data_IF_002921770417
#
_entry.id   IF_002921770417
#
_cell.length_a   1.000
_cell.length_b   1.000
_cell.length_c   1.000
_cell.angle_alpha   90.00
_cell.angle_beta   90.00
_cell.angle_gamma   90.00
#
_symmetry.space_group_name_H-M   'P 1'
#
loop_
_entity.id
_entity.type
_entity.pdbx_description
1 polymer ?
#
# COMPACT_ATOMS: atom_id res chain seq x y z
N UNK A 1 7.75 6.69 -55.41
CA UNK A 1 7.30 6.02 -54.72
C UNK A 1 7.84 5.62 -53.04
N UNK A 2 7.23 6.36 -52.36
CA UNK A 2 7.72 6.03 -50.90
C UNK A 2 6.66 5.27 -50.16
N UNK A 3 7.47 4.08 -49.52
CA UNK A 3 7.12 2.99 -48.76
C UNK A 3 6.47 3.19 -47.15
N UNK A 4 5.56 3.12 -47.16
CA UNK A 4 5.02 3.53 -45.54
C UNK A 4 5.91 2.50 -44.21
N UNK A 5 6.60 3.09 -43.45
CA UNK A 5 7.32 2.56 -42.40
C UNK A 5 6.84 1.76 -41.26
N UNK A 6 7.44 1.16 -40.88
CA UNK A 6 6.49 -0.11 -40.50
C UNK A 6 5.86 0.40 -39.15
N UNK A 7 4.39 0.02 -38.69
CA UNK A 7 3.89 0.59 -37.48
C UNK A 7 4.37 0.06 -36.17
N UNK A 8 5.13 0.30 -35.31
CA UNK A 8 5.83 0.28 -34.21
C UNK A 8 4.18 -0.79 -32.96
N UNK A 9 4.98 -2.03 -32.78
CA UNK A 9 3.86 -2.63 -31.89
C UNK A 9 3.38 -2.02 -30.94
N UNK A 10 1.94 -1.44 -31.19
CA UNK A 10 1.44 -1.41 -29.88
C UNK A 10 1.36 -2.02 -28.63
N UNK A 11 2.56 -2.18 -27.38
CA UNK A 11 2.18 -2.97 -26.68
C UNK A 11 0.91 -2.82 -25.93
N UNK A 12 0.29 -3.44 -25.68
CA UNK A 12 -1.54 -3.43 -25.19
C UNK A 12 -0.70 -3.24 -23.11
N UNK A 13 -0.02 -2.02 -23.70
CA UNK A 13 -0.22 -1.48 -21.92
C UNK A 13 -1.27 -0.84 -21.43
N UNK A 14 -2.47 -1.81 -20.89
CA UNK A 14 -3.43 -1.57 -19.91
C UNK A 14 -3.77 0.00 -20.08
N UNK A 15 -5.07 -0.04 -20.76
CA UNK A 15 -5.58 1.31 -20.98
C UNK A 15 -5.88 2.05 -19.62
N UNK A 16 -5.30 3.11 -19.34
CA UNK A 16 -4.92 3.72 -17.61
C UNK A 16 -6.77 4.18 -17.24
N UNK A 17 -7.50 4.28 -18.19
CA UNK A 17 -8.72 4.96 -17.35
C UNK A 17 -9.58 3.46 -17.13
N UNK A 18 -9.84 2.50 -17.54
CA UNK A 18 -10.60 1.31 -17.17
C UNK A 18 -10.03 1.00 -16.15
N UNK A 19 -8.85 0.75 -15.41
CA UNK A 19 -7.86 0.49 -14.28
C UNK A 19 -8.85 0.63 -13.18
N UNK A 20 -8.69 2.24 -13.08
CA UNK A 20 -9.54 3.08 -12.03
C UNK A 20 -10.75 2.73 -11.95
N UNK A 21 -11.57 2.43 -13.23
CA UNK A 21 -13.18 2.21 -12.47
C UNK A 21 -12.96 0.52 -11.59
N UNK A 22 -12.20 -0.50 -12.35
CA UNK A 22 -12.15 -1.66 -11.91
C UNK A 22 -11.60 -1.66 -10.69
N UNK A 23 -10.59 -0.61 -9.82
CA UNK A 23 -10.14 -0.71 -8.90
C UNK A 23 -11.32 0.07 -7.57
N UNK A 24 -12.18 0.97 -8.37
CA UNK A 24 -13.53 1.49 -7.20
C UNK A 24 -14.27 0.27 -7.36
N UNK A 25 -14.28 -0.32 -8.24
CA UNK A 25 -15.40 -1.37 -8.05
C UNK A 25 -14.94 -2.53 -6.54
N UNK A 26 -13.56 -2.73 -7.08
CA UNK A 26 -12.49 -3.74 -6.12
C UNK A 26 -12.67 -3.16 -4.15
N UNK A 27 -12.70 -1.83 -4.46
CA UNK A 27 -12.79 -1.16 -3.06
C UNK A 27 -14.43 -1.27 -2.41
N UNK A 28 -14.69 -1.02 -3.32
CA UNK A 28 -16.65 -1.00 -2.93
C UNK A 28 -16.60 -2.49 -2.71
N UNK A 29 -16.28 -3.69 -2.94
CA UNK A 29 -16.56 -4.84 -2.66
C UNK A 29 -15.84 -5.27 -1.49
N UNK A 30 -14.69 -4.66 -1.24
CA UNK A 30 -13.89 -4.66 0.23
C UNK A 30 -14.26 -4.05 1.18
N UNK A 31 -15.42 -3.31 1.18
CA UNK A 31 -15.75 -2.25 1.86
C UNK A 31 -17.51 -3.02 2.48
N UNK A 32 -18.45 -3.46 1.06
CA UNK A 32 -19.42 -4.68 1.47
C UNK A 32 -19.01 -5.68 2.38
N UNK A 33 -17.67 -6.62 1.92
CA UNK A 33 -17.57 -7.92 2.53
C UNK A 33 -16.66 -7.60 4.10
N UNK A 34 -16.43 -5.81 4.66
CA UNK A 34 -15.89 -5.44 5.71
C UNK A 34 -14.24 -6.01 5.84
N UNK A 35 -13.79 -6.23 4.88
CA UNK A 35 -12.43 -6.91 4.68
C UNK A 35 -11.81 -5.89 5.71
N UNK A 36 -12.28 -4.89 6.13
CA UNK A 36 -11.12 -4.22 7.47
C UNK A 36 -11.14 -4.46 8.35
N UNK A 37 -12.09 -5.44 8.97
CA UNK A 37 -11.92 -6.01 10.18
C UNK A 37 -11.84 -7.29 10.40
N UNK A 38 -11.25 -7.38 11.31
CA UNK A 38 -10.32 -8.93 11.38
C UNK A 38 -11.52 -10.01 12.10
N UNK A 39 -12.49 -9.23 12.49
CA UNK A 39 -13.69 -10.35 12.85
C UNK A 39 -14.31 -10.49 12.20
N UNK A 40 -14.14 -9.83 10.74
CA UNK A 40 -15.27 -10.42 9.42
C UNK A 40 -14.38 -11.53 9.00
N UNK A 41 -13.36 -12.14 9.46
CA UNK A 41 -12.49 -13.33 8.94
C UNK A 41 -12.94 -14.51 10.05
N UNK A 42 -13.65 -13.83 11.07
CA UNK A 42 -13.32 -15.21 12.31
C UNK A 42 -14.57 -16.18 11.24
N UNK A 43 -14.13 -17.75 12.31
CA UNK A 43 -14.78 -19.05 11.50
C UNK A 43 -14.78 -19.26 10.13
N UNK A 44 -14.09 -18.26 9.23
CA UNK A 44 -13.09 -18.84 7.41
C UNK A 44 -11.90 -19.89 7.88
N UNK A 45 -12.57 -20.58 6.77
CA UNK A 45 -10.87 -21.44 6.84
C UNK A 45 -9.73 -20.63 6.40
N UNK A 46 -8.48 -21.26 7.06
CA UNK A 46 -7.30 -20.30 7.31
C UNK A 46 -6.80 -19.46 5.96
N UNK A 47 -6.64 -20.54 5.01
CA UNK A 47 -6.90 -20.16 3.32
C UNK A 47 -7.77 -18.68 3.16
N UNK A 48 -8.46 -19.17 3.25
CA UNK A 48 -9.67 -17.80 3.03
C UNK A 48 -9.24 -16.78 3.86
N UNK A 49 -9.23 -16.56 5.18
CA UNK A 49 -9.32 -15.44 5.97
C UNK A 49 -7.30 -14.97 5.33
N UNK A 50 -7.08 -15.86 5.07
CA UNK A 50 -5.43 -15.14 4.68
C UNK A 50 -5.84 -14.44 3.10
N UNK A 51 -6.36 -14.95 2.23
CA UNK A 51 -6.91 -14.61 0.86
C UNK A 51 -7.54 -13.40 1.21
N UNK A 52 -8.70 -12.90 1.76
CA UNK A 52 -9.23 -11.81 2.39
C UNK A 52 -8.35 -10.90 3.02
N UNK A 53 -7.55 -11.23 3.72
CA UNK A 53 -6.39 -9.81 4.51
C UNK A 53 -5.58 -9.22 2.80
N UNK A 54 -4.58 -10.49 2.04
CA UNK A 54 -4.03 -9.91 1.40
C UNK A 54 -4.85 -9.18 0.27
N UNK A 55 -6.12 -9.23 0.08
CA UNK A 55 -7.40 -8.46 -1.06
C UNK A 55 -7.52 -7.29 -0.22
N UNK A 56 -8.14 -7.15 0.54
CA UNK A 56 -7.67 -5.86 1.64
C UNK A 56 -6.27 -5.12 1.54
N UNK A 57 -5.33 -5.48 1.85
CA UNK A 57 -4.25 -4.73 1.75
C UNK A 57 -3.78 -4.54 0.25
N UNK A 58 -3.94 -5.45 -0.57
CA UNK A 58 -3.63 -4.68 -1.89
C UNK A 58 -4.39 -3.62 -2.44
N UNK A 59 -6.11 -3.90 -2.02
CA UNK A 59 -6.89 -2.74 -2.88
C UNK A 59 -6.30 -1.56 -1.86
N UNK A 60 -6.10 -1.67 -0.49
CA UNK A 60 -5.46 -0.63 0.50
C UNK A 60 -4.18 0.18 0.11
N UNK A 61 -3.32 -0.58 -0.91
CA UNK A 61 -1.98 0.26 -0.90
C UNK A 61 -2.37 0.86 -2.55
N UNK A 62 -3.23 0.10 -3.46
CA UNK A 62 -3.21 0.13 -4.78
C UNK A 62 -4.32 1.88 -4.75
N UNK A 63 -4.48 2.18 -3.84
CA UNK A 63 -5.45 3.60 -3.41
C UNK A 63 -3.98 4.60 -2.91
N UNK A 64 -3.28 4.27 -2.24
CA UNK A 64 -2.27 5.35 -1.82
C UNK A 64 -1.20 5.10 -3.25
N UNK A 65 -0.74 4.09 -4.06
CA UNK A 65 -0.38 4.31 -4.77
C UNK A 65 -0.71 5.07 -6.11
N UNK A 66 -1.89 5.00 -6.56
CA UNK A 66 -2.69 5.98 -7.33
C UNK A 66 -2.66 7.51 -6.94
N UNK A 67 -2.73 7.32 -5.49
CA UNK A 67 -3.08 8.70 -5.06
C UNK A 67 -1.40 9.58 -4.97
N UNK A 68 -0.47 8.86 -5.01
CA UNK A 68 0.89 9.29 -5.35
C UNK A 68 1.37 9.69 -6.69
N UNK A 69 1.16 8.32 -7.33
CA UNK A 69 1.58 8.44 -8.35
C UNK A 69 1.22 9.08 -9.75
N UNK A 70 -0.65 8.94 -9.38
CA UNK A 70 -1.11 9.47 -10.76
C UNK A 70 -1.89 10.61 -9.77
N UNK A 71 -1.58 11.47 -9.39
CA UNK A 71 -2.52 12.22 -8.39
C UNK A 71 -4.24 12.30 -8.18
N UNK A 72 -4.37 11.18 -8.00
CA UNK A 72 -5.43 10.56 -7.77
C UNK A 72 -6.01 11.00 -6.05
N UNK A 73 -7.20 11.25 -5.90
CA UNK A 73 -7.86 11.56 -4.52
C UNK A 73 -7.67 9.69 -3.60
N UNK A 74 -6.97 10.24 -2.13
CA UNK A 74 -6.97 8.99 -1.34
C UNK A 74 -8.64 8.58 -1.10
N UNK A 75 -8.67 7.35 -1.63
CA UNK A 75 -10.37 7.04 -0.85
C UNK A 75 -10.71 6.27 -0.14
N UNK A 76 -9.63 5.51 0.76
CA UNK A 76 -8.99 4.58 1.49
C UNK A 76 -8.52 5.04 2.56
N UNK A 77 -8.67 5.71 3.37
CA UNK A 77 -8.70 6.34 4.53
C UNK A 77 -8.75 5.53 6.16
N UNK A 78 -7.62 5.43 7.25
CA UNK A 78 -7.98 5.27 8.58
C UNK A 78 -9.45 5.60 8.82
N UNK A 79 -9.69 6.67 9.03
CA UNK A 79 -11.09 7.41 9.01
C UNK A 79 -12.08 7.23 7.78
N UNK A 80 -11.73 6.50 6.92
CA UNK A 80 -13.01 5.92 5.82
C UNK A 80 -13.87 4.70 6.35
N UNK A 81 -13.44 4.24 7.63
CA UNK A 81 -14.26 3.26 8.64
C UNK A 81 -14.42 3.52 9.75
N UNK A 82 -15.70 3.32 10.44
CA UNK A 82 -16.37 4.07 11.64
C UNK A 82 -15.48 3.12 12.81
N UNK A 83 -14.78 1.88 12.05
CA UNK A 83 -14.04 0.84 13.42
C UNK A 83 -11.96 0.86 13.11
N UNK A 84 -12.11 1.56 11.77
CA UNK A 84 -10.73 1.92 11.52
C UNK A 84 -10.39 0.85 10.75
N UNK A 85 -9.28 0.63 10.93
CA UNK A 85 -8.55 -1.21 10.11
C UNK A 85 -8.24 -1.54 11.29
N UNK A 86 -8.60 -3.11 11.46
CA UNK A 86 -8.43 -3.89 12.26
C UNK A 86 -7.76 -5.25 12.06
N UNK A 87 -7.73 -5.31 10.50
CA UNK A 87 -7.13 -6.53 9.71
C UNK A 87 -6.00 -6.76 10.02
N UNK A 88 -5.17 -8.04 10.46
CA UNK A 88 -3.77 -7.91 10.74
C UNK A 88 -3.10 -7.60 9.19
N UNK A 89 -1.70 -7.97 9.18
CA UNK A 89 -0.72 -7.63 8.64
C UNK A 89 -0.53 -9.34 8.01
N UNK A 90 -0.59 -9.58 6.47
CA UNK A 90 -0.60 -11.43 5.83
C UNK A 90 0.68 -11.82 6.59
N UNK A 91 0.20 -13.40 6.80
CA UNK A 91 0.89 -14.04 8.26
C UNK A 91 1.79 -15.33 7.13
N UNK A 92 1.31 -15.24 5.62
CA UNK A 92 1.58 -16.63 5.18
C UNK A 92 -0.06 -17.75 5.31
N UNK A 93 0.39 -18.38 4.76
CA UNK A 93 -0.63 -19.97 5.26
C UNK A 93 0.42 -20.51 6.06
N UNK A 94 0.91 -20.79 7.30
CA UNK A 94 1.49 -21.92 7.53
C UNK A 94 0.15 -23.04 7.28
N UNK A 95 1.07 -24.01 6.30
CA UNK A 95 0.16 -25.45 5.54
C UNK A 95 -0.01 -25.74 6.99
N UNK A 96 -1.45 -26.64 7.76
CA UNK A 96 -1.99 -27.27 8.41
C UNK A 96 -0.67 -28.62 8.86
N UNK A 97 -0.88 -28.52 10.01
CA UNK A 97 0.63 -29.24 10.77
C UNK A 97 1.96 -29.37 10.03
N UNK A 98 3.09 -29.14 10.51
CA UNK A 98 4.36 -29.72 10.69
C UNK A 98 3.86 -32.02 10.70
N UNK A 99 3.22 -31.83 10.53
CA UNK A 99 3.24 -33.54 10.71
C UNK A 99 4.95 -33.93 11.36
N UNK A 100 4.60 -34.22 12.86
CA UNK A 100 5.27 -34.76 13.56
C UNK A 100 6.82 -35.13 13.17
N UNK A 101 7.08 -35.25 11.80
CA UNK A 101 7.98 -36.66 11.69
C UNK A 101 9.77 -35.49 11.96
N UNK A 102 10.20 -35.97 12.77
CA UNK A 102 11.51 -36.45 13.22
C UNK A 102 11.90 -35.71 11.90
N UNK A 103 12.55 -34.26 11.09
CA UNK A 103 13.01 -34.63 9.82
C UNK A 103 12.86 -33.42 8.87
N UNK A 104 11.67 -32.82 9.13
CA UNK A 104 11.41 -31.65 8.29
C UNK A 104 12.15 -30.61 8.24
N UNK A 105 12.76 -30.67 6.97
CA UNK A 105 13.96 -29.51 6.83
C UNK A 105 13.03 -28.42 6.03
N UNK A 106 13.36 -27.00 6.56
CA UNK A 106 12.62 -25.66 6.01
C UNK A 106 12.76 -26.37 4.16
N UNK A 107 11.96 -26.28 3.75
CA UNK A 107 12.36 -26.34 2.01
C UNK A 107 12.09 -25.12 1.45
N UNK A 108 13.29 -25.14 0.34
CA UNK A 108 13.94 -23.55 -0.34
C UNK A 108 11.53 -23.06 -0.66
N UNK A 109 11.31 -23.83 -0.71
CA UNK A 109 9.71 -23.14 -1.31
C UNK A 109 9.06 -22.29 -0.05
N UNK A 110 9.32 -22.78 0.95
CA UNK A 110 8.90 -21.99 2.55
C UNK A 110 9.52 -20.99 2.88
N UNK A 111 11.01 -21.00 2.41
CA UNK A 111 12.27 -19.27 2.70
C UNK A 111 11.51 -18.85 2.17
N UNK A 112 11.20 -19.41 0.24
CA UNK A 112 10.63 -18.21 -0.36
C UNK A 112 9.43 -17.26 -0.26
N UNK A 113 8.19 -18.66 0.44
CA UNK A 113 7.11 -18.07 1.02
C UNK A 113 7.69 -16.93 1.86
N UNK A 114 8.05 -17.47 2.54
CA UNK A 114 8.22 -16.07 4.42
C UNK A 114 8.89 -14.58 3.15
N UNK A 115 10.02 -15.30 2.42
CA UNK A 115 10.74 -14.11 1.98
C UNK A 115 9.43 -13.33 1.32
N UNK A 116 8.59 -13.56 0.47
CA UNK A 116 7.98 -12.95 -0.69
C UNK A 116 6.58 -12.21 0.52
N UNK A 117 6.11 -12.72 1.88
CA UNK A 117 5.05 -12.11 2.87
C UNK A 117 5.64 -10.62 3.76
N UNK A 118 7.19 -11.26 3.74
CA UNK A 118 8.03 -9.77 4.62
C UNK A 118 7.58 -9.02 3.91
N UNK A 119 8.62 -8.87 2.30
CA UNK A 119 8.76 -8.06 1.02
C UNK A 119 7.09 -7.48 1.00
N UNK A 120 5.83 -8.13 0.91
CA UNK A 120 4.54 -7.55 1.05
C UNK A 120 4.32 -6.93 1.96
N UNK A 121 4.70 -7.30 3.37
CA UNK A 121 4.80 -6.27 4.38
C UNK A 121 5.04 -4.90 4.17
N UNK A 122 6.18 -5.07 3.89
CA UNK A 122 7.63 -4.07 3.65
C UNK A 122 7.10 -3.06 2.85
N UNK A 123 6.51 -3.19 1.73
CA UNK A 123 5.79 -2.77 0.40
C UNK A 123 4.79 -1.95 1.19
N UNK A 124 3.77 -2.84 2.04
CA UNK A 124 2.76 -1.90 2.42
C UNK A 124 3.02 -0.79 3.59
N UNK A 125 4.00 -0.67 4.66
CA UNK A 125 4.26 -0.33 5.62
C UNK A 125 4.98 0.96 4.93
N UNK A 126 5.87 0.83 3.76
CA UNK A 126 6.33 2.44 2.90
C UNK A 126 5.28 2.75 2.20
N UNK A 127 3.99 2.31 1.62
CA UNK A 127 3.27 3.23 1.15
C UNK A 127 2.09 3.69 2.27
N UNK A 128 2.11 3.06 2.99
CA UNK A 128 1.19 3.84 4.30
C UNK A 128 1.67 5.26 4.32
N UNK A 129 3.05 4.78 5.41
CA UNK A 129 4.11 5.73 5.41
C UNK A 129 4.12 6.95 4.46
N UNK A 130 4.20 6.50 3.33
CA UNK A 130 4.11 7.78 1.85
C UNK A 130 2.89 8.64 2.09
N UNK A 131 2.02 7.83 2.15
CA UNK A 131 0.69 8.31 2.35
C UNK A 131 0.27 9.21 3.50
N UNK A 132 0.67 9.05 4.28
CA UNK A 132 0.13 9.43 5.56
C UNK A 132 0.84 11.15 5.77
N UNK A 133 1.96 10.54 5.34
CA UNK A 133 2.79 11.94 4.49
C UNK A 133 2.43 13.08 4.22
N UNK A 134 1.58 12.27 2.52
CA UNK A 134 1.38 13.52 1.50
C UNK A 134 -0.15 14.02 1.84
N UNK A 135 -0.53 13.24 2.70
CA UNK A 135 -1.95 13.59 3.67
C UNK A 135 -1.59 14.66 4.40
N UNK A 136 -0.54 14.85 4.99
CA UNK A 136 -0.15 15.49 6.28
C UNK A 136 0.04 17.13 5.41
N UNK A 137 0.93 16.68 4.24
CA UNK A 137 1.07 17.96 3.61
C UNK A 137 -0.24 18.66 2.95
N UNK A 138 -0.30 18.18 1.98
CA UNK A 138 -2.02 18.56 1.28
C UNK A 138 -3.06 19.36 2.07
N UNK A 139 -3.09 18.58 3.57
CA UNK A 139 -4.32 19.33 4.70
C UNK A 139 -3.37 20.21 4.99
N UNK A 140 -1.81 20.62 5.44
CA UNK A 140 -0.74 22.15 5.80
C UNK A 140 -1.47 23.00 4.38
N UNK A 141 -0.77 22.86 2.89
CA UNK A 141 -1.87 23.50 1.82
C UNK A 141 -2.41 24.08 2.09
N UNK A 142 -3.89 23.46 1.92
CA UNK A 142 -4.99 23.77 2.33
C UNK A 142 -5.18 24.92 2.98
N UNK A 143 -4.83 25.09 4.25
CA UNK A 143 -4.99 25.72 5.77
C UNK A 143 -4.27 26.61 5.31
N UNK A 144 -3.47 26.81 4.67
CA UNK A 144 -2.10 28.26 4.28
C UNK A 144 -3.04 27.96 2.86
N UNK A 145 -3.91 27.81 2.09
CA UNK A 145 -4.59 28.61 1.02
C UNK A 145 -5.55 29.63 1.43
N UNK A 146 -6.42 28.73 2.71
CA UNK A 146 -7.24 29.39 3.64
C UNK A 146 -7.10 30.50 4.29
N UNK A 147 -6.05 30.50 4.93
CA UNK A 147 -5.61 31.52 5.52
C UNK A 147 -4.61 33.10 4.76
N UNK A 148 -4.58 32.48 3.94
CA UNK A 148 -3.96 33.90 2.68
C UNK A 148 -4.61 34.48 2.19
N UNK A 149 -6.24 34.09 2.15
CA UNK A 149 -7.86 34.56 1.73
C UNK A 149 -8.82 35.60 2.81
N UNK A 150 -8.04 34.80 4.41
CA UNK A 150 -8.75 35.81 5.13
C UNK A 150 -8.02 36.73 5.85
N UNK A 151 -6.58 37.13 5.97
CA UNK A 151 -5.79 38.01 6.21
C UNK A 151 -3.94 38.40 6.36
N UNK A 152 -3.99 39.54 5.86
CA UNK A 152 -2.30 39.97 5.36
C UNK A 152 -1.14 39.48 6.50
N UNK A 153 -1.12 38.28 7.21
CA UNK A 153 -0.56 37.95 8.04
C UNK A 153 0.39 36.30 7.64
N UNK A 154 1.71 37.11 7.58
CA UNK A 154 2.18 35.47 7.30
C UNK A 154 2.44 34.39 7.25
N UNK A 155 2.35 32.94 6.40
CA UNK A 155 2.04 31.79 6.75
C UNK A 155 3.09 31.21 8.15
N UNK A 156 2.90 31.47 9.61
CA UNK A 156 3.38 30.59 10.06
C UNK A 156 3.17 29.38 10.40
N UNK A 157 3.80 28.50 9.52
CA UNK A 157 3.82 27.08 9.76
C UNK A 157 4.07 26.89 11.17
N UNK A 158 2.90 26.47 12.55
CA UNK A 158 2.70 25.92 13.76
C UNK A 158 3.92 25.46 14.17
N UNK A 159 4.52 25.33 15.03
CA UNK A 159 5.92 24.57 15.62
C UNK A 159 5.22 22.94 15.85
N UNK A 160 3.87 22.45 16.06
CA UNK A 160 3.51 21.33 16.31
C UNK A 160 3.74 21.28 14.57
N UNK A 161 3.02 22.02 13.85
CA UNK A 161 2.86 20.89 11.94
C UNK A 161 4.02 20.88 12.19
N UNK A 162 4.98 21.39 11.99
CA UNK A 162 6.37 21.25 11.53
C UNK A 162 6.69 19.81 12.45
N UNK A 163 6.94 19.60 13.38
CA UNK A 163 7.14 18.43 14.17
C UNK A 163 6.29 17.55 14.10
N UNK A 164 5.09 17.41 13.80
CA UNK A 164 4.27 16.36 13.13
C UNK A 164 4.73 16.11 11.37
N UNK A 165 5.44 16.70 10.87
CA UNK A 165 6.06 16.18 9.48
C UNK A 165 6.98 15.84 9.64
N UNK A 166 7.61 16.41 10.89
CA UNK A 166 9.30 15.47 10.80
C UNK A 166 9.06 14.37 11.00
N UNK A 167 8.50 13.94 12.14
CA UNK A 167 8.06 12.17 12.65
C UNK A 167 7.36 12.03 11.69
N UNK A 168 6.08 12.21 10.61
CA UNK A 168 6.15 11.23 9.69
C UNK A 168 6.94 10.83 8.52
N UNK A 169 8.30 12.02 8.46
CA UNK A 169 9.35 12.36 7.71
C UNK A 169 10.28 11.17 7.74
N UNK A 170 10.83 10.91 9.07
CA UNK A 170 11.12 10.34 10.10
C UNK A 170 10.94 8.53 9.87
N UNK A 171 9.49 8.41 10.06
CA UNK A 171 8.76 7.34 9.83
C UNK A 171 9.02 6.55 8.45
N UNK A 172 8.60 7.68 7.68
CA UNK A 172 9.21 7.25 5.66
C UNK A 172 10.23 7.07 5.59
N UNK A 173 11.03 7.43 6.22
CA UNK A 173 12.61 7.06 5.46
C UNK A 173 13.50 5.93 6.30
N UNK A 174 13.01 5.74 7.45
CA UNK A 174 13.36 4.40 7.85
C UNK A 174 12.87 3.40 8.15
N UNK A 175 11.55 3.39 7.49
CA UNK A 175 10.15 1.98 7.13
C UNK A 175 10.96 1.50 6.38
N UNK A 176 12.09 1.05 5.99
CA UNK A 176 12.67 0.25 5.47
C UNK A 176 14.11 -0.07 6.24
N UNK A 177 14.37 0.31 7.49
CA UNK A 177 15.46 -0.41 7.80
C UNK A 177 15.76 -1.68 8.95
N UNK A 178 14.22 -1.56 9.10
CA UNK A 178 13.90 -3.00 9.61
C UNK A 178 14.18 -4.01 8.85
N UNK A 179 14.36 -4.01 7.54
CA UNK A 179 14.10 -5.18 6.82
C UNK A 179 14.99 -5.76 7.01
N UNK A 180 14.88 -7.37 7.08
CA UNK A 180 15.89 -8.72 6.82
C UNK A 180 16.71 -8.29 6.16
N UNK A 181 18.38 -8.69 6.27
CA UNK A 181 19.23 -8.35 5.37
C UNK A 181 18.98 -8.99 4.11
N UNK A 182 18.38 -9.95 3.47
CA UNK A 182 18.35 -10.33 2.02
C UNK A 182 17.32 -9.87 1.55
N UNK A 183 16.25 -8.81 2.20
CA UNK A 183 15.42 -7.28 1.04
C UNK A 183 16.27 -6.32 1.33
N UNK A 184 17.37 -6.29 2.12
CA UNK A 184 17.96 -4.76 1.78
C UNK A 184 18.79 -4.43 0.67
N UNK A 185 19.35 -5.53 0.45
CA UNK A 185 19.99 -5.79 -1.62
C UNK A 185 18.72 -5.36 -2.23
N UNK A 186 17.51 -5.03 -1.90
CA UNK A 186 16.59 -5.16 -3.00
C UNK A 186 15.54 -3.66 -2.44
N UNK A 187 15.83 -2.92 -2.27
CA UNK A 187 15.14 -1.82 -1.92
C UNK A 187 15.45 -0.73 -3.22
N UNK A 188 16.37 -0.51 -3.97
CA UNK A 188 16.13 -0.30 -5.13
C UNK A 188 14.87 -0.80 -6.32
N UNK A 189 15.00 -1.76 -6.20
CA UNK A 189 14.02 -2.46 -7.42
C UNK A 189 12.58 -2.80 -6.60
N UNK A 190 11.85 -2.37 -5.64
CA UNK A 190 10.82 -2.03 -5.30
C UNK A 190 10.19 -0.73 -6.10
N UNK A 191 11.17 0.51 -5.55
CA UNK A 191 10.96 1.07 -6.77
C UNK A 191 10.45 1.08 -8.12
N UNK A 192 11.09 0.19 -8.55
CA UNK A 192 10.97 -0.08 -10.03
C UNK A 192 10.14 -0.65 -10.74
N UNK A 193 8.91 -1.89 -9.27
CA UNK A 193 8.13 -2.62 -9.89
C UNK A 193 6.96 -1.65 -9.53
N UNK A 194 6.92 -0.70 -9.15
CA UNK A 194 5.73 0.40 -9.23
C UNK A 194 5.07 0.70 -10.55
N UNK A 195 5.85 1.01 -12.21
CA UNK A 195 5.16 1.26 -13.10
C UNK A 195 4.28 0.23 -13.79
N UNK A 196 3.66 -0.71 -12.63
CA UNK A 196 2.52 -1.88 -13.41
C UNK A 196 1.32 -1.79 -12.60
N UNK A 197 1.05 -0.67 -11.54
CA UNK A 197 -0.27 0.24 -11.22
C UNK A 197 -0.46 1.27 -12.18
#
# INVERSE_FOLDING_TARGET
MTSPTPDSPQSPAGKPKYSWHIFGEATRLAQVMQLNLETSLEGLQPIEAELRRRAFWIVYMGDKSAAILNNRPITIHKFSFESGITTSYPSGIEDEAPVLSPGNLVTNSDVVRITCIEGFNANLRLWQNASDLLLELRLMQDRNQQDLSMSNLQPLISAQEKDRLDALYVRFITCLDDLPPYLQSYTALIFKSLSIV
#
